data_IF_877886955116
#
_entry.id   IF_877886955116
#
_cell.length_a   1.000
_cell.length_b   1.000
_cell.length_c   1.000
_cell.angle_alpha   90.00
_cell.angle_beta   90.00
_cell.angle_gamma   90.00
#
_symmetry.space_group_name_H-M   'P 1'
#
loop_
_entity.id
_entity.type
_entity.pdbx_description
1 polymer ?
#
# COMPACT_ATOMS: atom_id res chain seq x y z
N UNK A 1 3.98 28.50 25.18
CA UNK A 1 4.66 27.91 24.15
C UNK A 1 3.97 27.02 23.29
N UNK A 2 3.07 26.77 22.63
CA UNK A 2 2.48 25.32 21.95
C UNK A 2 3.52 25.18 21.09
N UNK A 3 3.73 23.86 21.51
CA UNK A 3 4.61 23.00 20.43
C UNK A 3 3.72 22.68 19.33
N UNK A 4 4.30 23.09 18.66
CA UNK A 4 3.33 22.91 17.06
C UNK A 4 4.10 21.23 17.11
N UNK A 5 3.59 19.93 17.03
CA UNK A 5 4.36 18.42 16.39
C UNK A 5 3.87 18.81 14.99
N UNK A 6 5.05 19.09 14.51
CA UNK A 6 5.34 18.78 12.93
C UNK A 6 5.08 17.66 13.11
N UNK A 7 3.64 17.53 12.12
CA UNK A 7 2.93 15.91 11.87
C UNK A 7 4.38 15.86 10.28
N UNK A 8 5.69 14.85 10.98
CA UNK A 8 6.32 14.16 9.70
C UNK A 8 5.12 13.73 9.03
N UNK A 9 5.55 14.73 7.45
CA UNK A 9 4.80 14.10 6.23
C UNK A 9 5.18 12.50 5.59
N UNK A 10 4.63 11.22 5.85
CA UNK A 10 4.66 10.12 5.60
C UNK A 10 4.72 10.38 3.93
N UNK A 11 5.39 9.32 3.16
CA UNK A 11 5.53 8.91 1.51
C UNK A 11 5.11 7.54 1.87
N UNK A 12 4.01 7.15 0.53
CA UNK A 12 4.17 5.89 0.56
C UNK A 12 5.09 5.23 -0.22
N UNK A 13 5.46 4.06 -0.05
CA UNK A 13 7.12 3.42 -1.33
C UNK A 13 6.51 1.77 -1.13
N UNK A 14 7.52 1.19 -2.03
CA UNK A 14 7.53 0.05 -2.20
C UNK A 14 6.23 -1.15 -2.44
N UNK A 15 5.03 -0.27 -3.32
CA UNK A 15 3.73 -0.84 -3.81
C UNK A 15 3.95 -2.36 -3.76
N UNK A 16 3.18 -2.79 -3.41
CA UNK A 16 3.23 -4.41 -4.28
C UNK A 16 1.49 -5.36 -4.19
N UNK A 17 0.95 -5.97 -5.23
CA UNK A 17 0.00 -6.71 -4.93
C UNK A 17 0.33 -7.86 -4.70
N UNK A 18 -0.44 -8.22 -3.56
CA UNK A 18 -0.04 -10.03 -3.17
C UNK A 18 -1.38 -10.30 -2.93
N UNK A 19 -1.75 -11.43 -3.91
CA UNK A 19 -2.69 -12.32 -3.50
C UNK A 19 -2.85 -13.17 -2.22
N UNK A 20 -3.77 -13.23 -1.65
CA UNK A 20 -4.27 -13.83 -0.09
C UNK A 20 -5.67 -14.06 -0.01
N UNK A 21 -5.80 -14.81 1.11
CA UNK A 21 -6.91 -15.03 1.29
C UNK A 21 -7.76 -14.48 2.54
N UNK A 22 -6.59 -13.81 3.36
CA UNK A 22 -6.94 -12.92 4.26
C UNK A 22 -6.29 -11.30 4.77
N UNK A 23 -6.19 -10.50 5.39
CA UNK A 23 -5.21 -9.75 5.55
C UNK A 23 -3.68 -9.80 6.34
N UNK A 24 -4.31 -10.56 7.29
CA UNK A 24 -2.92 -11.21 8.04
C UNK A 24 -2.00 -12.45 6.95
N UNK A 25 -2.21 -12.98 6.25
CA UNK A 25 -1.71 -13.97 5.38
C UNK A 25 -0.69 -12.42 3.74
N UNK A 26 -1.43 -11.85 3.58
CA UNK A 26 -1.09 -10.56 2.57
C UNK A 26 -0.23 -10.16 3.16
N UNK A 27 -0.28 -9.59 4.60
CA UNK A 27 0.91 -8.91 5.56
C UNK A 27 2.14 -9.91 5.73
N UNK A 28 1.76 -11.23 6.15
CA UNK A 28 2.71 -11.86 6.13
C UNK A 28 3.62 -12.05 4.58
N UNK A 29 3.00 -12.47 3.74
CA UNK A 29 3.61 -12.34 2.41
C UNK A 29 4.55 -11.27 1.99
N UNK A 30 3.95 -10.21 2.33
CA UNK A 30 4.50 -8.99 1.88
C UNK A 30 5.79 -8.74 2.88
N UNK A 31 5.78 -9.03 4.06
CA UNK A 31 7.04 -8.58 5.08
C UNK A 31 8.14 -9.89 4.73
N UNK A 32 7.23 -10.93 4.13
CA UNK A 32 8.70 -12.04 3.97
C UNK A 32 9.44 -11.74 2.41
N UNK A 33 9.03 -10.51 1.83
CA UNK A 33 9.94 -9.99 0.80
C UNK A 33 11.12 -9.54 1.05
N UNK A 34 11.29 -9.36 2.24
CA UNK A 34 12.66 -8.65 3.01
C UNK A 34 13.06 -7.34 2.20
N UNK A 35 11.92 -6.35 2.20
CA UNK A 35 11.95 -5.23 1.61
C UNK A 35 12.38 -4.30 3.03
N UNK A 36 13.74 -3.97 2.65
CA UNK A 36 14.59 -2.78 3.53
C UNK A 36 13.84 -1.41 3.36
N UNK A 37 14.06 -0.82 4.72
CA UNK A 37 13.10 0.79 4.79
C UNK A 37 14.40 1.31 5.37
N UNK A 38 14.12 2.84 4.91
CA UNK A 38 15.09 4.00 5.04
C UNK A 38 14.75 4.64 6.51
N UNK A 39 13.69 4.40 6.55
CA UNK A 39 12.70 4.33 8.19
C UNK A 39 13.24 3.76 9.09
N UNK A 40 13.01 4.05 10.02
CA UNK A 40 13.36 2.83 11.19
C UNK A 40 11.80 2.52 11.87
N UNK A 41 11.27 3.60 11.41
CA UNK A 41 9.45 2.72 11.95
C UNK A 41 8.43 2.98 10.71
N UNK A 42 8.60 2.23 9.79
CA UNK A 42 7.89 2.44 8.61
C UNK A 42 6.11 1.71 8.75
N UNK A 43 5.09 2.23 8.64
CA UNK A 43 4.20 2.00 8.68
C UNK A 43 3.33 0.92 7.57
N UNK A 44 3.15 -0.20 7.72
CA UNK A 44 2.72 -0.97 6.66
C UNK A 44 1.02 -0.68 6.46
N UNK A 45 0.77 -0.23 5.33
CA UNK A 45 -0.94 -0.08 4.55
C UNK A 45 -1.04 -1.28 4.39
N UNK A 46 -2.50 -1.67 4.63
CA UNK A 46 -3.00 -2.71 3.60
C UNK A 46 -4.41 -2.43 2.96
N UNK A 47 -4.46 -2.81 2.16
CA UNK A 47 -5.93 -2.31 1.22
C UNK A 47 -6.42 -3.50 0.58
N UNK A 48 -7.55 -4.28 1.08
CA UNK A 48 -8.28 -5.34 -0.07
C UNK A 48 -8.45 -4.77 -1.21
N UNK A 49 -8.72 -4.93 -2.26
CA UNK A 49 -9.46 -3.85 -3.43
C UNK A 49 -10.46 -4.27 -3.60
N UNK A 50 -11.39 -4.86 -3.08
CA UNK A 50 -13.13 -5.20 -3.21
C UNK A 50 -13.29 -4.58 -2.02
N UNK A 51 -13.09 -4.37 -0.74
CA UNK A 51 -12.96 -3.19 0.36
C UNK A 51 -12.71 -2.00 0.34
N UNK A 52 -12.49 -1.30 -1.14
CA UNK A 52 -11.87 0.14 -1.55
C UNK A 52 -13.44 0.95 -1.98
N UNK A 53 -14.04 1.55 -1.43
CA UNK A 53 -15.46 1.71 -2.01
C UNK A 53 -15.87 2.55 -3.30
N UNK A 54 -14.52 3.38 -3.61
CA UNK A 54 -14.46 3.89 -5.57
C UNK A 54 -14.10 3.31 -6.58
N UNK A 55 -13.44 1.92 -6.16
CA UNK A 55 -12.28 1.16 -6.69
C UNK A 55 -13.45 0.32 -7.87
N UNK A 56 -12.70 0.50 -9.52
CA UNK A 56 -13.29 0.17 -10.21
C UNK A 56 -12.27 -0.69 -11.04
N UNK A 57 -12.42 -2.10 -11.05
CA UNK A 57 -11.76 -2.95 -11.78
C UNK A 57 -11.51 -2.76 -13.17
N UNK A 58 -12.43 -2.02 -13.92
CA UNK A 58 -12.23 -1.73 -15.32
C UNK A 58 -11.75 -0.38 -15.93
N UNK A 59 -11.35 0.46 -14.44
CA UNK A 59 -10.98 1.60 -15.42
C UNK A 59 -9.30 1.51 -14.87
N UNK A 60 -8.89 2.42 -15.87
CA UNK A 60 -7.35 2.38 -16.18
C UNK A 60 -6.27 2.38 -15.27
N UNK A 61 -7.07 3.48 -14.19
CA UNK A 61 -6.19 3.81 -13.57
C UNK A 61 -7.81 3.43 -12.46
N UNK A 62 -6.94 3.70 -11.01
CA UNK A 62 -7.69 3.63 -9.09
C UNK A 62 -6.60 4.16 -8.11
N UNK A 63 -7.16 4.87 -7.08
CA UNK A 63 -6.53 5.73 -6.25
C UNK A 63 -6.91 4.26 -5.08
N UNK A 64 -5.79 3.95 -4.19
CA UNK A 64 -5.86 2.76 -3.11
C UNK A 64 -5.13 3.58 -2.01
N UNK A 65 -5.97 3.69 -0.82
CA UNK A 65 -5.61 4.70 0.16
C UNK A 65 -4.20 6.12 -0.46
N UNK A 66 -3.26 6.24 -0.12
CA UNK A 66 -2.57 7.20 -0.52
C UNK A 66 -1.72 7.12 -2.25
N UNK A 67 -1.97 6.17 -2.27
CA UNK A 67 -1.19 5.82 -3.86
C UNK A 67 -2.29 5.94 -5.31
N UNK A 68 -1.86 6.04 -6.60
CA UNK A 68 -2.70 5.88 -7.49
C UNK A 68 -1.69 4.51 -8.27
N UNK A 69 -2.79 3.33 -8.56
CA UNK A 69 -2.50 2.57 -8.95
C UNK A 69 -2.79 2.31 -10.55
N UNK A 70 -1.79 2.84 -11.30
CA UNK A 70 -1.68 2.90 -13.00
C UNK A 70 -2.44 1.38 -14.05
N UNK A 71 -1.94 1.28 -15.23
CA UNK A 71 -2.10 0.05 -15.99
C UNK A 71 -1.89 -1.19 -15.62
N UNK A 72 -0.29 -1.07 -15.19
CA UNK A 72 0.50 -2.17 -15.21
C UNK A 72 -0.04 -3.36 -13.48
N UNK A 73 -0.44 -2.24 -12.38
CA UNK A 73 -0.79 -2.99 -11.41
C UNK A 73 -1.96 -3.11 -11.46
N UNK A 74 -2.63 -2.57 -11.90
CA UNK A 74 -4.51 -2.80 -12.49
C UNK A 74 -4.46 -4.24 -13.53
N UNK A 75 -3.57 -4.43 -14.17
CA UNK A 75 -3.33 -5.44 -15.13
C UNK A 75 -3.02 -6.61 -13.93
N UNK A 76 -2.21 -6.71 -13.08
CA UNK A 76 -1.99 -7.53 -12.01
C UNK A 76 -3.45 -7.34 -11.10
N UNK A 77 -3.90 -6.60 -10.55
CA UNK A 77 -5.33 -7.01 -9.91
C UNK A 77 -5.99 -7.66 -10.33
N UNK A 78 -6.51 -7.27 -11.82
CA UNK A 78 -7.40 -7.56 -12.65
C UNK A 78 -7.18 -9.65 -12.87
N UNK A 79 -5.86 -9.70 -12.88
CA UNK A 79 -6.29 -11.54 -12.70
C UNK A 79 -6.81 -12.23 -10.78
N UNK A 80 -6.74 -11.64 -10.31
CA UNK A 80 -7.75 -12.11 -8.88
C UNK A 80 -7.83 -10.78 -8.05
N UNK A 81 -9.21 -10.67 -8.40
CA UNK A 81 -9.16 -8.60 -7.90
C UNK A 81 -10.09 -9.49 -6.30
N UNK A 82 -10.66 -10.58 -6.32
CA UNK A 82 -11.42 -10.86 -5.28
C UNK A 82 -10.21 -11.48 -3.93
N UNK A 83 -8.93 -11.47 -4.86
CA UNK A 83 -7.96 -12.20 -3.30
C UNK A 83 -6.74 -10.62 -3.62
N UNK A 84 -6.89 -9.91 -4.15
CA UNK A 84 -6.12 -8.68 -4.07
C UNK A 84 -5.96 -7.62 -3.30
N UNK A 85 -4.36 -7.60 -2.74
CA UNK A 85 -4.42 -6.55 -1.40
C UNK A 85 -3.48 -5.65 -2.17
N UNK A 86 -3.76 -4.55 -1.77
CA UNK A 86 -2.29 -3.83 -2.38
C UNK A 86 -1.81 -2.71 -1.08
N UNK A 87 -0.21 -3.20 -0.90
CA UNK A 87 0.56 -3.31 0.63
C UNK A 87 1.51 -2.26 0.02
N UNK A 88 1.88 -1.32 0.73
CA UNK A 88 2.89 -0.17 0.85
C UNK A 88 3.02 0.02 2.10
N UNK A 89 4.92 0.88 2.27
CA UNK A 89 5.24 1.19 3.40
C UNK A 89 4.81 2.83 3.70
N UNK A 90 4.40 3.35 4.33
CA UNK A 90 4.39 4.91 4.58
C UNK A 90 5.72 5.12 5.41
N UNK A 91 6.15 5.69 5.26
CA UNK A 91 7.80 6.06 5.02
C UNK A 91 7.98 7.42 5.49
N UNK A 92 8.75 8.11 6.72
CA UNK A 92 9.23 9.57 6.64
C UNK A 92 10.41 9.38 6.53
N UNK A 93 11.00 10.16 5.08
CA UNK A 93 11.66 10.09 4.06
C UNK A 93 12.48 11.41 4.62
N UNK A 94 12.39 12.43 5.25
CA UNK A 94 12.65 13.67 5.53
C UNK A 94 13.98 13.25 6.74
N UNK A 95 14.70 12.30 7.11
CA UNK A 95 15.63 11.79 7.80
C UNK A 95 16.71 11.50 7.52
N UNK A 96 17.22 12.29 6.03
CA UNK A 96 18.75 11.87 5.05
C UNK A 96 19.34 13.06 5.02
#
# INVERSE_FOLDING_TARGET
MSGGKKTKMRHPTNTRVIFAASTEEAREKYLRLGIETKDKSPVLECFKITGVEDFDVSAEFNFVGEISVGPSVMETIRQDPEKAYVLYYMEDITNN
#
